data_IF_249374124956
#
_entry.id   IF_249374124956
#
_cell.length_a   1.000
_cell.length_b   1.000
_cell.length_c   1.000
_cell.angle_alpha   90.00
_cell.angle_beta   90.00
_cell.angle_gamma   90.00
#
_symmetry.space_group_name_H-M   'P 1'
#
loop_
_entity.id
_entity.type
_entity.pdbx_description
1 polymer ?
#
# COMPACT_ATOMS: atom_id res chain seq x y z
N UNK A 1 11.36 -30.40 2.88
CA UNK A 1 9.86 -29.25 3.05
C UNK A 1 10.36 -27.65 4.08
N UNK A 2 10.77 -26.84 3.67
CA UNK A 2 10.52 -25.73 4.68
C UNK A 2 9.38 -24.93 4.91
N UNK A 3 8.73 -24.49 5.46
CA UNK A 3 8.00 -23.84 6.15
C UNK A 3 7.95 -22.16 5.84
N UNK A 4 6.84 -21.37 5.77
CA UNK A 4 6.87 -19.99 6.52
C UNK A 4 6.30 -19.86 7.67
N UNK A 5 5.00 -20.91 7.98
CA UNK A 5 4.49 -20.53 9.29
C UNK A 5 3.42 -22.16 9.61
N UNK A 6 3.77 -21.97 10.78
CA UNK A 6 3.40 -23.31 11.88
C UNK A 6 1.67 -22.84 12.28
N UNK A 7 1.11 -24.19 12.20
CA UNK A 7 -0.30 -24.27 13.31
C UNK A 7 -0.01 -25.16 14.17
N UNK A 8 -0.67 -24.19 15.26
CA UNK A 8 -0.21 -24.94 17.00
C UNK A 8 -1.49 -26.07 17.13
N UNK A 9 -0.73 -27.00 17.67
CA UNK A 9 -1.52 -28.49 17.58
C UNK A 9 -1.92 -29.03 15.83
N UNK A 10 -1.38 -28.87 15.14
CA UNK A 10 -2.11 -29.61 13.70
C UNK A 10 -0.05 -29.96 12.99
N UNK A 11 -0.66 -31.11 12.43
CA UNK A 11 0.59 -31.47 12.02
C UNK A 11 1.24 -31.02 10.63
N UNK A 12 2.28 -31.17 10.64
CA UNK A 12 3.72 -30.10 9.53
C UNK A 12 2.42 -30.09 7.81
N UNK A 13 2.03 -30.92 7.50
CA UNK A 13 0.95 -31.30 6.45
C UNK A 13 0.30 -30.28 6.44
N UNK A 14 -0.48 -29.26 7.10
CA UNK A 14 -1.29 -28.47 7.26
C UNK A 14 -0.48 -27.06 7.89
N UNK A 15 0.97 -27.17 8.05
CA UNK A 15 1.61 -25.79 7.89
C UNK A 15 1.76 -25.27 6.16
N UNK A 16 2.40 -24.13 6.35
CA UNK A 16 2.23 -23.43 5.28
C UNK A 16 3.76 -23.46 4.65
N UNK A 17 3.53 -24.13 3.12
CA UNK A 17 5.23 -24.18 2.43
C UNK A 17 5.68 -22.84 2.38
N UNK A 18 7.01 -22.41 2.71
CA UNK A 18 7.87 -21.63 2.26
C UNK A 18 7.87 -21.14 0.51
N UNK A 19 8.02 -22.17 0.16
CA UNK A 19 7.81 -21.37 -1.55
C UNK A 19 6.62 -20.94 -2.07
N UNK A 20 5.23 -21.23 -1.16
CA UNK A 20 4.24 -21.11 -1.49
C UNK A 20 3.46 -19.43 -1.00
N UNK A 21 3.66 -19.59 0.26
CA UNK A 21 4.23 -18.07 1.20
C UNK A 21 4.76 -16.79 -0.12
N UNK A 22 5.94 -17.28 -0.51
CA UNK A 22 6.71 -16.17 -0.70
C UNK A 22 6.27 -15.70 -2.42
N UNK A 23 5.66 -17.00 -3.27
CA UNK A 23 5.10 -16.77 -4.05
C UNK A 23 3.85 -15.96 -3.89
N UNK A 24 3.07 -16.28 -3.25
CA UNK A 24 1.65 -15.28 -2.99
C UNK A 24 1.91 -14.02 -2.52
N UNK A 25 3.02 -13.79 -1.38
CA UNK A 25 3.49 -12.33 -1.18
C UNK A 25 4.12 -11.94 -2.42
N UNK A 26 4.57 -12.51 -3.61
CA UNK A 26 5.36 -11.92 -4.58
C UNK A 26 4.33 -11.47 -5.72
N UNK A 27 3.49 -12.42 -5.72
CA UNK A 27 2.48 -12.13 -6.30
C UNK A 27 1.11 -11.15 -6.41
N UNK A 28 0.75 -11.27 -4.69
CA UNK A 28 0.10 -9.54 -3.75
C UNK A 28 0.70 -8.48 -4.01
N UNK A 29 2.29 -7.96 -4.09
CA UNK A 29 3.24 -7.13 -3.83
C UNK A 29 3.53 -6.64 -5.31
N UNK A 30 3.63 -7.92 -5.99
CA UNK A 30 3.44 -7.64 -7.52
C UNK A 30 1.89 -6.52 -8.04
N UNK A 31 1.16 -7.06 -7.67
CA UNK A 31 -0.34 -6.45 -8.67
C UNK A 31 -0.33 -5.49 -7.36
N UNK A 32 -0.20 -5.29 -6.30
CA UNK A 32 0.43 -3.67 -5.75
C UNK A 32 0.84 -2.73 -6.16
N UNK A 33 2.13 -2.72 -6.62
CA UNK A 33 2.99 -2.25 -7.61
C UNK A 33 3.08 -2.17 -8.77
N UNK A 34 1.73 -2.64 -9.33
CA UNK A 34 1.63 -2.38 -10.84
C UNK A 34 1.27 -0.85 -11.25
N UNK A 35 0.44 -0.84 -10.21
CA UNK A 35 -0.27 0.51 -10.13
C UNK A 35 0.58 1.77 -10.22
N UNK A 36 1.80 1.88 -10.07
CA UNK A 36 2.88 2.25 -10.10
C UNK A 36 4.23 2.24 -11.05
N UNK A 37 3.57 0.82 -12.04
CA UNK A 37 4.94 0.31 -13.09
C UNK A 37 6.28 -0.25 -12.25
N UNK A 38 6.07 -0.59 -11.56
CA UNK A 38 7.25 -1.78 -10.62
C UNK A 38 6.69 -2.62 -10.30
N UNK A 39 5.89 -3.44 -11.02
CA UNK A 39 5.24 -5.16 -10.48
C UNK A 39 6.73 -6.04 -10.28
N UNK A 40 7.65 -5.80 -11.02
CA UNK A 40 9.00 -6.50 -11.01
C UNK A 40 9.63 -6.59 -9.92
N UNK A 41 9.90 -5.42 -9.37
CA UNK A 41 9.96 -4.77 -7.87
C UNK A 41 9.35 -5.70 -7.10
N UNK A 42 8.29 -5.19 -6.89
CA UNK A 42 7.52 -5.84 -5.57
C UNK A 42 6.79 -7.80 -5.67
N UNK A 43 7.37 -7.71 -7.19
CA UNK A 43 7.53 -9.32 -7.08
C UNK A 43 8.73 -9.89 -6.67
N UNK A 44 9.36 -9.48 -6.53
CA UNK A 44 11.02 -9.98 -6.24
C UNK A 44 11.19 -9.97 -4.53
N UNK A 45 10.73 -8.10 -4.16
CA UNK A 45 10.80 -8.32 -2.55
C UNK A 45 9.90 -9.25 -2.08
N UNK A 46 8.98 -9.60 -2.60
CA UNK A 46 7.69 -10.63 -1.86
C UNK A 46 8.54 -12.24 -2.09
N UNK A 47 8.98 -12.63 -3.12
CA UNK A 47 9.76 -13.66 -2.94
C UNK A 47 11.08 -13.47 -1.87
N UNK A 48 11.82 -13.01 -1.60
CA UNK A 48 13.14 -12.76 -1.38
C UNK A 48 12.69 -12.26 0.49
N UNK A 49 11.28 -12.03 0.90
CA UNK A 49 11.59 -10.95 1.85
C UNK A 49 11.71 -11.89 3.28
N UNK A 50 11.05 -13.61 3.24
CA UNK A 50 11.17 -14.21 4.22
C UNK A 50 12.38 -15.32 4.01
N UNK A 51 13.23 -15.15 2.87
CA UNK A 51 14.44 -15.98 2.94
C UNK A 51 14.94 -16.87 3.86
N UNK A 52 15.16 -16.17 4.67
CA UNK A 52 15.72 -16.21 5.69
C UNK A 52 15.53 -17.42 6.93
N UNK A 53 13.85 -18.01 6.46
CA UNK A 53 13.32 -18.76 7.34
C UNK A 53 13.56 -20.50 6.68
N UNK A 54 14.73 -20.51 5.70
CA UNK A 54 15.04 -21.73 4.86
C UNK A 54 16.34 -21.97 6.35
N UNK A 55 16.65 -21.16 6.63
CA UNK A 55 17.59 -21.34 8.16
C UNK A 55 17.10 -22.69 9.50
N UNK A 56 18.18 -23.39 9.29
CA UNK A 56 17.96 -24.19 10.48
C UNK A 56 17.17 -23.86 12.03
N UNK A 57 17.93 -23.03 12.32
CA UNK A 57 17.75 -22.31 13.38
C UNK A 57 16.42 -22.01 13.06
N UNK A 58 15.53 -21.17 12.27
CA UNK A 58 14.27 -20.72 12.11
C UNK A 58 13.30 -22.19 11.95
N UNK A 59 13.62 -23.02 11.49
CA UNK A 59 13.24 -24.33 11.44
C UNK A 59 12.70 -24.64 12.74
N UNK A 60 13.56 -25.41 13.19
CA UNK A 60 13.74 -25.22 14.53
C UNK A 60 13.12 -24.59 15.90
N UNK A 61 12.69 -23.60 15.50
CA UNK A 61 11.71 -22.49 16.05
C UNK A 61 10.31 -22.83 15.76
N UNK A 62 9.84 -23.06 14.64
CA UNK A 62 8.45 -23.56 14.28
C UNK A 62 8.15 -24.75 14.92
N UNK A 63 9.14 -25.32 15.67
CA UNK A 63 8.82 -27.00 15.97
C UNK A 63 8.80 -26.70 17.59
N UNK A 64 9.83 -26.15 18.27
CA UNK A 64 10.13 -26.07 19.37
C UNK A 64 9.87 -24.51 19.70
N UNK A 65 8.75 -24.06 20.88
CA UNK A 65 8.70 -22.71 21.19
C UNK A 65 9.63 -22.28 21.89
N UNK A 66 10.34 -23.04 22.81
CA UNK A 66 11.90 -22.85 23.30
C UNK A 66 13.27 -22.23 22.75
N UNK A 67 12.77 -22.59 21.01
CA UNK A 67 14.36 -21.64 20.44
C UNK A 67 14.04 -20.40 20.37
N UNK A 68 14.79 -19.27 20.40
CA UNK A 68 14.03 -17.78 20.44
C UNK A 68 14.53 -17.63 19.06
N UNK A 69 15.50 -18.09 18.10
CA UNK A 69 15.70 -17.43 17.11
C UNK A 69 14.99 -17.34 16.08
N UNK A 70 14.14 -16.44 15.71
CA UNK A 70 13.41 -16.11 14.44
C UNK A 70 14.02 -14.64 13.77
N UNK A 71 15.19 -14.62 13.71
CA UNK A 71 15.60 -13.31 12.31
C UNK A 71 15.45 -14.32 11.02
N UNK A 72 15.36 -13.28 10.23
CA UNK A 72 15.30 -13.88 8.65
C UNK A 72 15.21 -13.07 7.80
N UNK A 73 14.88 -11.53 8.57
CA UNK A 73 14.68 -10.58 7.38
C UNK A 73 16.12 -10.27 6.53
N UNK A 74 17.32 -10.84 6.99
CA UNK A 74 18.51 -10.43 6.55
C UNK A 74 19.13 -11.02 5.19
N UNK A 75 18.91 -12.83 5.32
CA UNK A 75 19.50 -13.14 4.27
C UNK A 75 18.85 -13.02 2.75
N UNK A 76 17.54 -12.60 2.93
CA UNK A 76 16.60 -12.13 1.47
C UNK A 76 17.10 -10.73 0.93
N UNK A 77 17.59 -9.94 2.14
CA UNK A 77 18.00 -8.27 1.41
C UNK A 77 19.75 -8.84 0.95
N UNK A 78 20.61 -9.84 1.83
CA UNK A 78 21.44 -9.90 1.26
C UNK A 78 21.74 -10.90 0.00
N UNK A 79 21.19 -11.50 -0.21
CA UNK A 79 20.68 -12.06 -1.60
C UNK A 79 20.25 -11.01 -2.83
N UNK A 80 19.41 -9.97 -2.37
CA UNK A 80 19.46 -8.84 -3.07
C UNK A 80 20.31 -7.67 -3.59
N UNK A 81 21.26 -7.36 -2.24
CA UNK A 81 22.28 -6.34 -2.58
C UNK A 81 23.63 -7.39 -3.15
N UNK A 82 23.80 -8.50 -3.26
CA UNK A 82 24.52 -9.10 -3.84
C UNK A 82 24.52 -9.75 -5.52
N UNK A 83 23.52 -9.81 -5.69
CA UNK A 83 23.10 -10.67 -6.76
C UNK A 83 22.03 -9.76 -8.02
N UNK A 84 21.19 -8.97 -7.34
CA UNK A 84 20.51 -8.04 -8.50
C UNK A 84 20.93 -6.33 -8.46
N UNK A 85 22.24 -6.63 -8.24
CA UNK A 85 22.70 -4.93 -8.70
C UNK A 85 22.34 -3.81 -8.25
N UNK A 86 21.88 -2.96 -8.83
CA UNK A 86 21.69 -1.77 -8.46
C UNK A 86 20.18 -1.60 -7.23
N UNK A 87 19.50 -1.96 -8.35
CA UNK A 87 17.68 -2.62 -7.81
C UNK A 87 17.79 -3.29 -6.53
N UNK A 88 19.16 -4.56 -6.50
CA UNK A 88 18.93 -4.89 -5.39
C UNK A 88 19.20 -4.36 -4.38
N UNK A 89 20.15 -3.11 -4.01
CA UNK A 89 20.34 -2.21 -3.27
C UNK A 89 19.00 -1.48 -2.88
N UNK A 90 18.25 -0.87 -2.75
CA UNK A 90 16.59 -0.55 -2.97
C UNK A 90 16.09 -1.79 -2.29
N UNK A 91 15.73 -2.77 -2.99
CA UNK A 91 15.29 -3.98 -2.48
C UNK A 91 15.95 -4.61 -1.13
N UNK A 92 16.95 -4.46 -0.91
CA UNK A 92 17.86 -4.60 0.21
C UNK A 92 17.22 -4.35 1.54
N UNK A 93 16.88 -3.15 0.72
CA UNK A 93 16.15 -1.78 2.26
C UNK A 93 14.92 -2.15 2.52
N UNK A 94 14.20 -2.77 1.57
CA UNK A 94 12.70 -2.96 1.42
C UNK A 94 12.74 -4.26 2.60
N UNK A 95 13.33 -5.34 1.83
CA UNK A 95 13.41 -6.71 2.42
C UNK A 95 13.80 -6.94 3.99
N UNK A 96 15.22 -6.16 4.28
CA UNK A 96 15.16 -5.66 5.67
C UNK A 96 14.59 -5.25 6.54
N UNK A 97 13.73 -4.01 6.30
CA UNK A 97 12.45 -3.66 7.25
C UNK A 97 11.38 -4.46 7.22
N UNK A 98 10.80 -5.49 6.44
CA UNK A 98 9.35 -5.53 6.44
C UNK A 98 8.97 -6.27 8.13
N UNK A 99 9.50 -6.63 8.78
CA UNK A 99 9.06 -6.30 10.37
C UNK A 99 9.89 -5.15 11.39
N UNK A 100 10.99 -4.71 10.49
CA UNK A 100 11.33 -3.16 11.99
C UNK A 100 10.62 -2.08 11.21
N UNK A 101 10.48 -2.04 10.23
CA UNK A 101 10.26 -0.46 9.94
C UNK A 101 11.58 -0.39 8.58
N UNK A 102 11.80 0.47 7.68
CA UNK A 102 12.89 1.10 7.31
C UNK A 102 13.70 1.60 7.97
N UNK A 103 14.92 1.18 8.34
CA UNK A 103 16.08 1.71 8.92
C UNK A 103 16.51 2.90 8.06
N UNK A 104 17.22 3.90 8.66
CA UNK A 104 18.23 4.70 8.15
C UNK A 104 19.54 4.55 8.13
N UNK A 105 20.19 4.72 6.81
CA UNK A 105 21.61 5.06 6.37
C UNK A 105 21.77 3.25 5.74
N UNK A 106 20.70 2.65 5.50
CA UNK A 106 20.86 1.39 4.68
C UNK A 106 21.81 1.15 3.66
N UNK A 107 21.20 2.09 2.74
CA UNK A 107 21.91 2.49 1.57
C UNK A 107 22.94 3.28 1.57
N UNK A 108 24.09 4.11 3.08
CA UNK A 108 24.82 4.86 2.98
C UNK A 108 26.02 3.62 2.87
N UNK A 109 27.57 4.52 2.20
CA UNK A 109 28.50 3.37 2.32
C UNK A 109 29.28 2.08 3.22
N UNK A 110 28.65 3.28 4.58
CA UNK A 110 28.94 1.86 5.73
C UNK A 110 27.30 1.50 6.21
N UNK A 111 26.28 2.04 5.44
CA UNK A 111 24.62 0.82 6.07
C UNK A 111 25.17 -0.45 6.30
N UNK A 112 25.25 -0.91 7.23
CA UNK A 112 24.92 -2.36 7.73
C UNK A 112 23.95 -2.78 8.03
N UNK A 113 23.98 -4.23 7.30
CA UNK A 113 22.90 -4.97 7.69
C UNK A 113 23.10 -5.78 9.09
N UNK A 114 22.34 -5.81 9.97
CA UNK A 114 22.59 -6.56 11.31
C UNK A 114 22.03 -8.25 10.41
N UNK A 115 23.46 -9.31 10.20
CA UNK A 115 23.13 -9.94 9.96
C UNK A 115 24.54 -10.90 10.05
N UNK A 116 24.22 -12.39 10.54
CA UNK A 116 24.70 -13.07 10.50
C UNK A 116 25.73 -13.76 9.65
N UNK A 117 27.00 -14.41 9.97
CA UNK A 117 27.39 -15.35 8.68
C UNK A 117 26.74 -16.43 8.17
N UNK A 118 25.46 -16.87 9.02
CA UNK A 118 24.57 -17.57 8.47
C UNK A 118 23.82 -17.20 7.22
N UNK A 119 23.51 -15.71 7.58
CA UNK A 119 22.81 -14.90 6.33
C UNK A 119 23.04 -14.92 5.46
N UNK A 120 24.63 -14.23 5.52
CA UNK A 120 25.37 -14.35 4.27
C UNK A 120 25.72 -15.68 3.82
N UNK A 121 26.06 -16.58 4.04
CA UNK A 121 26.02 -18.39 3.06
C UNK A 121 24.93 -18.66 3.03
N UNK A 122 23.86 -18.42 3.27
CA UNK A 122 22.58 -18.75 2.71
C UNK A 122 22.08 -17.94 1.60
N UNK A 123 22.58 -16.84 1.76
CA UNK A 123 22.41 -15.66 0.53
C UNK A 123 23.05 -15.95 -0.85
N UNK A 124 24.73 -16.33 -0.42
CA UNK A 124 25.67 -16.57 -1.37
C UNK A 124 25.59 -18.26 -2.14
N UNK A 125 25.48 -19.65 -1.09
CA UNK A 125 24.65 -20.02 -1.80
C UNK A 125 23.86 -20.51 -2.62
N UNK A 126 23.20 -19.87 -2.57
CA UNK A 126 22.25 -19.98 -3.80
C UNK A 126 21.08 -21.12 -3.82
N UNK A 127 21.37 -22.10 -2.91
CA UNK A 127 21.38 -23.97 -3.54
C UNK A 127 20.27 -24.16 -2.69
N UNK A 128 19.65 -23.78 -1.49
CA UNK A 128 19.05 -24.23 -0.38
C UNK A 128 17.63 -24.29 -0.99
N UNK A 129 17.39 -23.48 -1.80
CA UNK A 129 15.87 -23.07 -2.33
C UNK A 129 15.29 -24.48 -3.21
N UNK A 130 16.77 -24.61 -4.20
CA UNK A 130 15.68 -25.73 -4.68
C UNK A 130 15.51 -27.34 -4.43
N UNK A 131 15.36 -27.71 -3.02
CA UNK A 131 14.82 -29.05 -2.88
C UNK A 131 13.42 -28.79 -2.52
N UNK A 132 12.65 -28.13 -2.72
CA UNK A 132 11.25 -27.73 -2.41
C UNK A 132 10.59 -26.81 -3.24
N UNK A 133 11.47 -26.72 -4.92
CA UNK A 133 10.88 -25.96 -5.41
C UNK A 133 10.76 -24.71 -5.89
N UNK A 134 11.65 -23.67 -4.93
CA UNK A 134 11.90 -22.79 -4.69
C UNK A 134 12.44 -22.12 -5.87
N UNK A 135 12.52 -21.09 -6.51
CA UNK A 135 13.00 -20.49 -8.08
C UNK A 135 13.84 -19.08 -7.33
N UNK A 136 14.85 -19.19 -6.96
CA UNK A 136 15.81 -17.85 -6.58
C UNK A 136 15.28 -16.87 -7.44
N UNK A 137 14.91 -14.93 -7.58
CA UNK A 137 14.69 -14.27 -8.68
C UNK A 137 15.88 -13.80 -9.08
N UNK A 138 16.15 -13.47 -10.39
CA UNK A 138 16.69 -13.01 -11.57
C UNK A 138 16.60 -11.22 -10.95
N UNK A 139 17.63 -10.28 -11.60
CA UNK A 139 17.15 -8.86 -11.99
C UNK A 139 16.17 -8.12 -12.21
N UNK A 140 15.71 -7.99 -11.08
CA UNK A 140 14.34 -6.97 -11.78
C UNK A 140 14.08 -6.24 -12.84
N UNK A 141 13.55 -6.01 -14.00
CA UNK A 141 13.43 -4.98 -14.45
C UNK A 141 13.16 -3.41 -14.02
N UNK A 142 13.12 -2.16 -14.65
CA UNK A 142 13.57 -0.93 -13.70
C UNK A 142 12.32 -0.69 -13.93
N UNK A 143 11.75 0.06 -12.92
CA UNK A 143 10.27 0.58 -13.29
C UNK A 143 10.15 1.75 -13.93
N UNK A 144 9.36 1.32 -15.38
CA UNK A 144 8.73 2.55 -16.44
C UNK A 144 8.32 3.45 -16.12
N UNK A 145 7.72 3.71 -15.03
CA UNK A 145 6.60 4.75 -14.94
C UNK A 145 7.26 5.96 -14.53
N UNK A 146 8.42 6.45 -13.90
CA UNK A 146 9.15 6.91 -13.32
C UNK A 146 10.12 7.93 -14.29
N UNK A 147 9.44 8.82 -14.30
CA UNK A 147 10.08 10.45 -15.32
C UNK A 147 11.25 11.02 -14.37
N UNK A 148 12.45 11.51 -14.90
CA UNK A 148 13.24 12.41 -13.57
C UNK A 148 12.25 13.68 -13.37
N UNK A 149 12.65 14.45 -12.65
CA UNK A 149 11.38 15.88 -11.97
C UNK A 149 11.88 16.79 -13.45
N UNK A 150 12.95 17.21 -14.01
CA UNK A 150 12.81 17.71 -15.19
C UNK A 150 11.59 17.44 -16.27
N UNK A 151 11.17 16.54 -16.38
CA UNK A 151 9.93 15.43 -17.23
C UNK A 151 11.10 15.50 -18.49
N UNK A 152 12.33 15.82 -19.16
CA UNK A 152 13.03 14.66 -19.81
C UNK A 152 13.07 13.67 -19.31
N UNK A 153 12.61 12.46 -20.10
CA UNK A 153 12.40 10.99 -20.44
C UNK A 153 13.80 10.35 -20.09
N UNK A 154 15.26 10.90 -19.74
CA UNK A 154 16.70 10.42 -20.25
C UNK A 154 17.35 10.59 -19.07
N UNK A 155 17.35 11.52 -17.80
CA UNK A 155 17.17 11.67 -16.48
C UNK A 155 17.36 10.65 -15.90
N UNK A 156 18.57 10.69 -14.25
CA UNK A 156 18.69 10.06 -13.31
C UNK A 156 17.23 10.48 -12.56
N UNK A 157 16.86 9.57 -11.92
CA UNK A 157 15.81 9.65 -10.95
C UNK A 157 16.39 10.49 -9.85
N UNK A 158 16.04 11.21 -9.58
CA UNK A 158 16.12 12.18 -8.11
C UNK A 158 16.20 11.21 -6.69
N UNK A 159 16.77 11.65 -5.68
CA UNK A 159 17.00 11.08 -4.62
C UNK A 159 15.25 11.15 -3.66
N UNK A 160 14.76 11.85 -4.28
CA UNK A 160 12.90 11.52 -3.21
C UNK A 160 12.55 10.65 -4.61
N UNK A 161 12.41 10.43 -5.66
CA UNK A 161 11.81 9.56 -6.29
C UNK A 161 12.33 7.88 -5.62
N UNK A 162 13.47 7.60 -5.29
CA UNK A 162 13.90 6.59 -4.91
C UNK A 162 13.33 6.14 -3.50
N UNK A 163 13.52 7.72 -2.76
CA UNK A 163 12.77 7.34 -1.21
C UNK A 163 11.93 7.35 -1.35
N UNK A 164 10.41 7.71 -2.38
CA UNK A 164 9.46 7.48 -2.40
C UNK A 164 8.73 6.19 -2.61
N UNK A 165 10.03 6.02 -3.78
CA UNK A 165 9.58 4.34 -4.51
C UNK A 165 9.93 3.32 -3.42
N UNK A 166 10.67 3.62 -2.78
CA UNK A 166 11.38 2.36 -1.56
C UNK A 166 10.11 2.61 -0.63
N UNK A 167 9.40 3.67 -0.36
CA UNK A 167 8.52 3.83 0.57
C UNK A 167 6.61 3.02 0.06
N UNK A 168 6.76 3.27 -1.25
CA UNK A 168 5.76 2.79 -1.99
C UNK A 168 5.98 0.98 -1.96
N UNK A 169 7.02 0.55 -2.41
CA UNK A 169 7.13 -1.06 -2.66
C UNK A 169 7.05 -1.69 -1.36
N UNK A 170 8.10 -0.81 0.29
CA UNK A 170 7.95 -1.31 1.44
C UNK A 170 6.39 -1.38 1.85
N UNK A 171 5.46 -0.64 1.74
CA UNK A 171 3.83 -0.59 1.98
C UNK A 171 3.10 -1.66 1.19
N UNK A 172 3.84 -2.29 -0.28
CA UNK A 172 3.26 -2.83 -0.93
C UNK A 172 3.78 -4.17 -0.44
N UNK A 173 4.73 -5.05 0.19
CA UNK A 173 5.67 -5.70 0.35
C UNK A 173 5.01 -6.27 2.07
N UNK A 174 4.58 -4.81 3.15
CA UNK A 174 4.13 -5.22 3.81
C UNK A 174 2.92 -5.62 4.18
N UNK A 175 1.68 -4.73 3.11
CA UNK A 175 0.48 -5.30 3.03
C UNK A 175 0.16 -6.52 2.75
N UNK A 176 1.01 -7.03 1.51
CA UNK A 176 0.75 -8.34 0.92
C UNK A 176 1.12 -9.51 2.03
N UNK A 177 2.30 -9.36 2.77
CA UNK A 177 2.95 -10.34 3.57
C UNK A 177 1.97 -10.37 4.91
N UNK A 178 1.05 -9.19 5.32
CA UNK A 178 0.07 -9.91 6.22
C UNK A 178 -1.34 -10.09 6.04
N UNK A 179 -1.22 -9.87 4.73
CA UNK A 179 -2.58 -10.14 3.86
C UNK A 179 -2.67 -11.27 3.66
N UNK A 180 -1.65 -12.23 2.96
CA UNK A 180 -1.21 -13.54 3.00
C UNK A 180 -1.33 -14.69 4.03
N UNK A 181 -0.81 -14.04 4.95
CA UNK A 181 -0.60 -14.06 6.34
C UNK A 181 -1.88 -14.80 7.21
N UNK A 182 -3.02 -13.30 6.92
CA UNK A 182 -3.88 -13.56 7.62
C UNK A 182 -4.64 -14.61 7.07
N UNK A 183 -4.62 -14.94 5.50
CA UNK A 183 -5.43 -15.98 4.70
C UNK A 183 -5.10 -16.74 5.06
N UNK A 184 -3.83 -17.61 5.22
CA UNK A 184 -3.52 -18.67 5.41
C UNK A 184 -4.09 -19.15 7.69
N UNK A 185 -4.08 -18.02 8.19
CA UNK A 185 -4.68 -18.29 9.19
C UNK A 185 -6.43 -18.35 9.66
N UNK A 186 -6.78 -17.34 9.03
CA UNK A 186 -7.88 -16.96 9.05
C UNK A 186 -9.19 -17.77 7.82
N UNK A 187 -8.26 -18.05 6.50
CA UNK A 187 -9.13 -18.72 5.56
C UNK A 187 -9.02 -17.31 4.75
N UNK A 188 -10.12 -17.53 3.82
CA UNK A 188 -10.54 -16.08 2.78
C UNK A 188 -11.50 -15.58 3.94
N UNK A 189 -10.67 -14.21 4.79
CA UNK A 189 -11.87 -13.65 4.94
C UNK A 189 -12.20 -12.34 3.79
N UNK A 190 -13.51 -12.93 2.93
CA UNK A 190 -13.64 -11.76 1.90
C UNK A 190 -13.95 -10.35 2.91
N UNK A 191 -12.91 -9.58 2.86
CA UNK A 191 -13.18 -8.08 3.30
C UNK A 191 -13.82 -7.84 1.80
N UNK A 192 -15.22 -7.55 1.73
CA UNK A 192 -16.10 -7.08 0.25
C UNK A 192 -15.03 -6.03 -0.13
N UNK A 193 -15.50 -6.10 -1.33
CA UNK A 193 -14.94 -4.64 -2.53
C UNK A 193 -15.52 -3.15 -1.73
N UNK A 194 -14.80 -2.86 -0.59
CA UNK A 194 -15.42 -1.77 -0.32
C UNK A 194 -16.33 -0.56 -1.53
N UNK A 195 -16.66 0.35 -1.04
CA UNK A 195 -18.04 0.62 -2.10
C UNK A 195 -17.68 1.52 -3.26
N UNK A 196 -17.48 1.57 -4.47
CA UNK A 196 -16.63 1.96 -5.62
C UNK A 196 -16.93 2.96 -5.50
N UNK A 197 -15.98 4.00 -6.43
CA UNK A 197 -16.14 5.43 -6.71
C UNK A 197 -17.76 5.87 -6.77
N UNK A 198 -17.96 5.06 -7.94
CA UNK A 198 -19.27 5.15 -8.37
C UNK A 198 -20.48 4.81 -7.81
N UNK A 199 -20.45 4.08 -6.90
CA UNK A 199 -21.12 3.88 -6.00
C UNK A 199 -21.21 5.16 -4.26
N UNK A 200 -20.33 5.41 -3.86
CA UNK A 200 -19.50 6.33 -3.46
C UNK A 200 -20.09 7.70 -3.74
N UNK A 201 -20.23 7.79 -5.40
CA UNK A 201 -20.99 9.25 -6.18
C UNK A 201 -22.24 8.99 -5.93
N UNK A 202 -22.60 7.94 -6.60
CA UNK A 202 -24.53 7.64 -6.40
C UNK A 202 -25.04 8.18 -5.11
N UNK A 203 -24.68 7.42 -4.12
CA UNK A 203 -24.88 7.75 -2.92
C UNK A 203 -24.98 9.51 -2.22
N UNK A 204 -23.79 9.97 -3.11
CA UNK A 204 -23.52 11.46 -2.20
C UNK A 204 -24.58 12.36 -3.30
N UNK A 205 -24.51 11.84 -4.66
CA UNK A 205 -24.98 12.75 -5.66
C UNK A 205 -26.99 12.34 -5.09
N UNK A 206 -27.41 11.53 -4.58
CA UNK A 206 -28.51 11.21 -4.04
C UNK A 206 -28.72 12.30 -3.01
N UNK A 207 -28.32 12.26 -1.75
CA UNK A 207 -28.13 13.12 -0.50
C UNK A 207 -28.01 14.85 -1.03
N UNK A 208 -27.28 14.77 -1.92
CA UNK A 208 -27.12 16.61 -2.26
C UNK A 208 -28.48 16.91 -3.34
N UNK A 209 -29.42 16.10 -3.79
CA UNK A 209 -30.06 15.95 -4.62
C UNK A 209 -31.47 16.09 -3.95
N UNK A 210 -31.63 15.30 -3.06
CA UNK A 210 -32.91 15.05 -1.47
C UNK A 210 -32.43 16.33 -0.75
N UNK A 211 -31.46 17.25 -0.40
CA UNK A 211 -31.26 17.89 0.52
C UNK A 211 -31.54 19.72 -0.11
N UNK A 212 -31.51 19.64 -1.37
CA UNK A 212 -31.67 20.49 -2.76
C UNK A 212 -33.21 21.10 -2.97
N UNK A 213 -34.05 19.09 -3.27
CA UNK A 213 -35.69 19.65 -3.01
C UNK A 213 -36.08 20.02 -1.46
N UNK A 214 -35.58 19.61 -0.15
CA UNK A 214 -36.01 20.13 0.68
C UNK A 214 -35.79 21.72 0.94
N UNK A 215 -34.88 22.09 0.63
CA UNK A 215 -34.41 23.60 0.17
C UNK A 215 -35.65 24.10 -0.67
N UNK A 216 -36.08 24.26 -1.29
CA UNK A 216 -36.91 24.31 -2.65
C UNK A 216 -38.48 24.40 -1.77
N UNK A 217 -38.91 23.13 -1.17
CA UNK A 217 -39.83 22.93 -0.42
C UNK A 217 -40.23 23.98 0.28
N UNK A 218 -39.10 24.41 1.35
CA UNK A 218 -39.09 25.31 2.23
C UNK A 218 -39.02 26.87 2.12
N UNK A 219 -38.09 27.23 1.08
CA UNK A 219 -38.26 28.51 0.31
C UNK A 219 -36.82 28.86 0.63
N UNK A 220 -36.18 28.19 1.04
CA UNK A 220 -34.67 28.27 1.97
C UNK A 220 -34.02 28.18 0.40
N UNK A 221 -34.04 27.54 -0.18
CA UNK A 221 -33.17 27.62 -1.52
C UNK A 221 -32.73 28.74 -2.07
N UNK A 222 -33.71 29.77 -2.16
CA UNK A 222 -33.77 31.71 -2.22
C UNK A 222 -32.83 32.26 -1.76
N UNK A 223 -32.52 32.17 0.06
CA UNK A 223 -31.66 32.12 0.91
C UNK A 223 -30.49 32.62 0.00
N UNK A 224 -30.10 34.06 0.54
CA UNK A 224 -28.73 34.40 -0.48
C UNK A 224 -27.48 33.23 -0.18
N UNK A 225 -27.63 32.54 1.21
CA UNK A 225 -26.17 31.78 1.53
C UNK A 225 -26.57 30.46 0.81
N UNK A 226 -27.56 29.80 0.32
CA UNK A 226 -28.21 28.76 -0.01
C UNK A 226 -28.08 28.74 -1.51
N UNK A 227 -28.23 29.46 -2.45
CA UNK A 227 -27.70 30.10 -3.44
C UNK A 227 -26.60 30.05 -3.71
N UNK A 228 -25.98 30.86 -3.19
CA UNK A 228 -24.23 30.90 -2.93
C UNK A 228 -23.66 29.38 -2.66
N UNK A 229 -24.17 28.73 -1.75
CA UNK A 229 -23.72 27.43 -2.15
C UNK A 229 -23.98 26.27 -3.13
N UNK A 230 -25.44 26.62 -4.00
CA UNK A 230 -25.51 26.11 -4.40
C UNK A 230 -24.22 26.35 -6.25
N UNK A 231 -24.27 28.12 -6.07
CA UNK A 231 -23.03 28.07 -6.74
C UNK A 231 -21.55 27.81 -6.84
N UNK A 232 -20.91 27.92 -5.66
CA UNK A 232 -20.27 27.27 -5.45
C UNK A 232 -19.88 25.79 -5.78
N UNK A 233 -20.74 24.66 -5.21
CA UNK A 233 -20.79 23.36 -5.71
C UNK A 233 -20.81 22.98 -7.15
N UNK A 234 -21.70 23.66 -7.95
CA UNK A 234 -21.94 23.72 -9.11
C UNK A 234 -20.47 24.29 -10.05
N UNK A 235 -19.74 25.14 -9.52
CA UNK A 235 -18.95 25.61 -9.95
C UNK A 235 -17.83 24.84 -9.86
N UNK A 236 -17.48 24.37 -8.52
CA UNK A 236 -16.42 22.95 -8.63
C UNK A 236 -16.46 21.92 -9.11
N UNK A 237 -17.60 21.05 -8.94
CA UNK A 237 -17.87 20.17 -9.71
C UNK A 237 -18.09 20.40 -11.32
N UNK A 238 -18.19 21.38 -11.94
CA UNK A 238 -17.76 21.47 -13.38
C UNK A 238 -16.34 21.38 -13.91
N UNK A 239 -15.44 21.76 -12.97
CA UNK A 239 -14.07 21.55 -12.63
C UNK A 239 -13.46 20.02 -12.93
N UNK A 240 -13.91 19.29 -12.54
CA UNK A 240 -14.07 17.91 -12.18
C UNK A 240 -13.43 16.98 -13.27
N UNK A 241 -13.62 17.23 -14.33
CA UNK A 241 -13.12 16.34 -15.65
C UNK A 241 -11.61 17.48 -16.10
N UNK A 242 -11.49 18.13 -15.36
CA UNK A 242 -9.96 19.20 -16.18
C UNK A 242 -9.20 18.41 -15.46
N UNK A 243 -7.61 18.06 -15.84
CA UNK A 243 -6.39 17.43 -15.71
C UNK A 243 -6.30 17.19 -14.28
N UNK A 244 -6.03 16.00 -14.09
CA UNK A 244 -5.07 15.64 -12.67
C UNK A 244 -4.28 16.51 -12.38
N UNK A 245 -4.47 17.31 -10.87
CA UNK A 245 -3.23 18.08 -10.33
C UNK A 245 -3.48 18.66 -8.89
N UNK A 246 -3.32 19.17 -8.52
CA UNK A 246 -3.33 20.30 -7.16
C UNK A 246 -4.97 21.28 -7.58
N UNK A 247 -5.39 21.20 -7.11
CA UNK A 247 -6.78 21.95 -6.72
C UNK A 247 -7.38 23.10 -5.28
N UNK A 248 -7.61 24.24 -5.17
CA UNK A 248 -7.75 25.06 -4.20
C UNK A 248 -9.38 25.55 -4.20
N UNK A 249 -9.81 25.19 -3.01
CA UNK A 249 -11.06 25.80 -3.17
C UNK A 249 -11.08 26.54 -1.69
N UNK A 250 -11.11 27.81 -2.15
CA UNK A 250 -11.14 28.83 -1.53
C UNK A 250 -12.61 29.38 -0.66
N UNK A 251 -12.95 28.99 0.20
CA UNK A 251 -14.54 29.34 0.68
C UNK A 251 -15.09 30.00 2.05
N UNK A 252 -15.57 30.17 2.48
CA UNK A 252 -15.61 30.95 3.63
C UNK A 252 -16.24 29.93 4.71
N UNK A 253 -16.12 30.62 6.17
CA UNK A 253 -17.18 29.33 6.65
C UNK A 253 -18.53 29.32 6.86
N UNK A 254 -18.85 28.53 6.60
CA UNK A 254 -20.73 27.95 6.53
C UNK A 254 -20.76 28.24 4.83
N UNK A 255 -19.91 28.08 4.15
CA UNK A 255 -20.13 27.75 2.50
C UNK A 255 -20.07 26.68 2.41
N UNK A 256 -20.20 25.76 2.77
CA UNK A 256 -20.26 24.39 2.12
C UNK A 256 -19.26 23.88 1.89
N UNK A 257 -17.64 24.43 1.96
CA UNK A 257 -16.61 23.34 1.70
C UNK A 257 -16.74 21.47 1.68
N UNK A 258 -16.72 21.31 2.47
CA UNK A 258 -16.65 19.71 2.77
C UNK A 258 -17.70 18.59 2.04
N UNK A 259 -19.07 19.30 1.48
CA UNK A 259 -19.50 18.38 0.71
C UNK A 259 -19.36 18.80 -0.97
N UNK A 260 -18.75 20.30 -1.35
CA UNK A 260 -18.60 20.59 -2.08
C UNK A 260 -16.84 20.38 -2.73
N UNK A 261 -15.99 20.16 -1.43
CA UNK A 261 -14.77 19.17 -2.05
C UNK A 261 -15.30 17.60 -2.55
N UNK A 262 -16.05 16.77 -1.46
CA UNK A 262 -15.87 15.75 -1.80
C UNK A 262 -17.00 15.27 -3.29
N UNK A 263 -17.92 16.29 -3.10
CA UNK A 263 -18.40 15.93 -4.76
C UNK A 263 -17.29 16.29 -5.72
N UNK A 264 -16.79 17.20 -5.93
CA UNK A 264 -15.43 17.45 -6.63
C UNK A 264 -14.98 16.25 -6.69
N UNK A 265 -14.28 15.74 -5.17
CA UNK A 265 -13.02 14.60 -5.37
C UNK A 265 -13.68 12.85 -5.87
N UNK A 266 -15.20 13.12 -5.64
CA UNK A 266 -15.44 11.96 -6.38
C UNK A 266 -15.97 11.61 -8.14
N UNK A 267 -16.01 12.84 -8.27
CA UNK A 267 -16.51 13.08 -9.80
C UNK A 267 -15.19 13.17 -10.55
N UNK A 268 -13.97 13.97 -9.62
CA UNK A 268 -12.80 13.64 -10.41
C UNK A 268 -12.24 12.12 -10.36
N UNK A 269 -12.42 11.60 -9.21
CA UNK A 269 -12.43 10.60 -9.50
C UNK A 269 -12.45 9.35 -10.48
N UNK A 270 -14.16 9.55 -10.22
CA UNK A 270 -15.02 8.74 -11.46
C UNK A 270 -14.23 9.52 -12.96
N UNK A 271 -14.55 10.66 -13.44
CA UNK A 271 -13.54 11.13 -14.50
C UNK A 271 -12.01 10.29 -15.17
N UNK A 272 -11.25 10.27 -13.89
CA UNK A 272 -9.64 9.94 -14.18
C UNK A 272 -9.40 8.26 -13.73
N UNK A 273 -10.66 7.49 -13.35
CA UNK A 273 -10.59 6.03 -12.91
C UNK A 273 -9.55 6.34 -11.80
N UNK A 274 -9.50 6.79 -10.65
CA UNK A 274 -8.57 6.80 -9.64
C UNK A 274 -9.62 6.03 -8.58
N UNK A 275 -8.89 5.00 -8.22
CA UNK A 275 -9.78 3.80 -6.89
C UNK A 275 -9.94 4.22 -5.39
N UNK A 276 -9.40 5.54 -5.19
CA UNK A 276 -9.92 5.85 -3.94
C UNK A 276 -9.55 7.58 -3.61
N UNK A 277 -10.68 8.37 -2.56
CA UNK A 277 -10.08 9.62 -2.10
C UNK A 277 -9.90 9.57 -0.90
N UNK A 278 -9.22 10.33 -0.60
CA UNK A 278 -8.66 10.09 1.07
C UNK A 278 -8.93 11.69 1.32
N UNK A 279 -9.90 11.50 2.54
CA UNK A 279 -10.27 13.17 3.22
C UNK A 279 -8.97 13.03 4.51
N UNK A 280 -8.90 13.98 4.59
CA UNK A 280 -7.17 14.50 5.49
C UNK A 280 -8.14 15.75 6.54
N UNK A 281 -8.69 15.36 7.81
CA UNK A 281 -8.84 16.59 8.86
C UNK A 281 -8.07 16.29 9.51
N UNK A 282 -8.35 17.89 10.49
CA UNK A 282 -7.04 18.25 11.12
C UNK A 282 -7.56 17.67 12.42
N UNK A 283 -6.55 17.51 13.11
CA UNK A 283 -6.81 16.31 14.53
C UNK A 283 -7.35 17.22 15.46
N UNK A 284 -8.34 18.46 15.12
CA UNK A 284 -8.31 19.78 16.62
C UNK A 284 -9.76 20.05 15.88
N UNK A 285 -10.97 19.25 15.86
CA UNK A 285 -11.99 19.44 17.18
C UNK A 285 -13.34 19.98 16.16
N UNK A 286 -13.19 20.34 14.90
CA UNK A 286 -14.44 20.86 13.89
C UNK A 286 -15.43 19.91 14.07
N UNK A 287 -16.17 19.87 15.02
CA UNK A 287 -16.99 18.77 15.22
C UNK A 287 -18.28 19.03 14.01
N UNK A 288 -17.91 18.45 12.92
CA UNK A 288 -18.80 17.79 11.72
C UNK A 288 -19.62 17.51 12.14
N UNK A 289 -20.95 17.24 12.23
CA UNK A 289 -22.42 16.94 12.85
C UNK A 289 -22.37 16.58 11.88
N UNK A 290 -22.13 15.24 11.44
CA UNK A 290 -22.74 14.57 10.22
C UNK A 290 -23.97 13.21 10.57
N UNK A 291 -24.85 13.77 11.45
CA UNK A 291 -26.20 13.13 11.05
C UNK A 291 -27.22 14.61 11.44
N UNK A 292 -28.48 13.53 11.05
CA UNK A 292 -29.62 14.44 10.83
C UNK A 292 -30.34 14.84 12.33
N UNK A 293 -30.28 16.55 12.75
CA UNK A 293 -30.62 16.89 13.65
C UNK A 293 -32.51 16.39 14.02
N UNK A 294 -32.39 15.38 14.89
CA UNK A 294 -33.46 14.78 15.37
C UNK A 294 -34.33 16.71 16.36
N UNK A 295 -35.05 16.97 15.55
CA UNK A 295 -35.76 18.16 16.30
C UNK A 295 -37.06 17.31 17.12
N UNK A 296 -36.69 16.72 18.62
CA UNK A 296 -37.41 16.33 19.58
C UNK A 296 -38.24 17.92 20.33
N UNK A 297 -39.45 18.18 19.85
CA UNK A 297 -40.20 18.93 20.28
C UNK A 297 -40.01 18.98 22.19
#
# INVERSE_FOLDING_TARGET
>A
MSYAHSLEGAPTTAWEPLPVHAREVGEAAAGKASKFQAAALGRVAGLLHDFGKYKPAFQAYLHDPKVTDKGHSSAGALYAKHRLGRLGLLLAHVIAGHHAGLQDGLLARDGRLDASEADLALALAGHAAGRDGFVLPGTPEPPTGLRPEDGRGAGPLSGFQWAFLTRMLFSCLVDADRLCTERFYQGVVARGPGASIADLRTALDRTLRAAARAREETGAAERPVNRRRAEILAHATSRAAGPKGVFTLTVPTGGGKTLTSLAFALAHAAAHGLDRVIVVIPFTGAWIETGPRSIAS
#
